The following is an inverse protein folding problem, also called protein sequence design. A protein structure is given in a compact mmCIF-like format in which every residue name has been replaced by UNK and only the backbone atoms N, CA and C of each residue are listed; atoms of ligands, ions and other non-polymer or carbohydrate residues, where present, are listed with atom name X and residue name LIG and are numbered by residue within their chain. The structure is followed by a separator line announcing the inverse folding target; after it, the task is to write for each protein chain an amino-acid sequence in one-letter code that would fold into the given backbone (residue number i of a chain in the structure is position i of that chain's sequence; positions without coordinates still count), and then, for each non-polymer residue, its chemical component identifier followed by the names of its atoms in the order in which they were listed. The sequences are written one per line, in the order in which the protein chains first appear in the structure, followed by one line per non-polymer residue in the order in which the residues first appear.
data_IF_513030110058
#
_entry.id   IF_513030110058
#
_cell.length_a   1.000
_cell.length_b   1.000
_cell.length_c   1.000
_cell.angle_alpha   90.00
_cell.angle_beta   90.00
_cell.angle_gamma   90.00
#
_symmetry.space_group_name_H-M   'P 1'
#
loop_
_entity.id
_entity.type
_entity.pdbx_description
1 polymer ?
#
# COMPACT_ATOMS: atom_id res chain seq x y z
N UNK A 1 15.90 -21.85 -11.63
CA UNK A 1 15.14 -21.18 -9.89
C UNK A 1 13.75 -21.47 -9.87
N UNK A 2 13.68 -22.27 -9.42
CA UNK A 2 12.66 -23.25 -8.47
C UNK A 2 11.69 -22.43 -8.46
N UNK A 3 10.41 -23.08 -9.05
CA UNK A 3 8.57 -22.21 -9.07
C UNK A 3 8.29 -22.46 -8.14
N UNK A 4 8.63 -23.43 -7.15
CA UNK A 4 8.18 -23.46 -5.93
C UNK A 4 7.84 -22.34 -4.93
N UNK A 5 8.59 -21.10 -5.24
CA UNK A 5 8.38 -19.90 -4.79
C UNK A 5 6.96 -19.62 -4.73
N UNK A 6 5.74 -20.22 -5.15
CA UNK A 6 4.47 -19.69 -5.39
C UNK A 6 3.31 -20.20 -3.94
N UNK A 7 3.80 -21.43 -3.56
CA UNK A 7 3.16 -21.89 -2.21
C UNK A 7 4.09 -21.89 -0.93
N UNK A 8 4.41 -20.85 -0.62
CA UNK A 8 5.20 -21.02 1.00
C UNK A 8 3.61 -21.14 1.60
N UNK A 9 3.82 -22.45 2.47
CA UNK A 9 2.86 -22.64 3.77
C UNK A 9 2.56 -21.30 4.78
N UNK A 10 1.13 -21.29 5.15
CA UNK A 10 1.08 -20.56 5.93
C UNK A 10 2.08 -20.26 7.13
N UNK A 11 2.56 -19.24 7.42
CA UNK A 11 3.14 -19.07 8.37
C UNK A 11 2.95 -19.47 10.07
N UNK A 12 3.91 -20.45 10.39
CA UNK A 12 3.52 -21.09 11.95
C UNK A 12 3.10 -20.00 12.77
N UNK A 13 1.94 -20.33 13.67
CA UNK A 13 1.68 -19.60 14.54
C UNK A 13 2.59 -19.00 15.27
N UNK A 14 3.50 -19.37 15.80
CA UNK A 14 4.77 -19.10 16.75
C UNK A 14 5.51 -18.19 15.93
N UNK A 15 5.94 -18.54 14.68
CA UNK A 15 6.53 -17.57 14.21
C UNK A 15 5.89 -16.10 13.83
N UNK A 16 4.46 -16.12 13.49
CA UNK A 16 3.58 -14.99 13.68
C UNK A 16 3.95 -14.17 15.11
N UNK A 17 3.42 -14.97 16.31
CA UNK A 17 3.77 -14.53 17.46
C UNK A 17 5.06 -13.67 17.66
N UNK A 18 5.90 -14.70 17.28
CA UNK A 18 7.46 -13.75 17.46
C UNK A 18 7.79 -12.37 16.45
N UNK A 19 7.08 -12.22 15.32
CA UNK A 19 7.46 -11.30 14.99
C UNK A 19 6.75 -9.98 14.95
N UNK A 20 5.38 -10.32 15.88
CA UNK A 20 4.34 -8.67 17.20
C UNK A 20 4.83 -8.29 17.40
N UNK A 21 6.21 -8.92 18.19
CA UNK A 21 6.76 -8.16 19.18
C UNK A 21 6.54 -6.72 19.62
N UNK A 22 6.98 -6.11 18.19
CA UNK A 22 6.59 -4.55 18.35
C UNK A 22 5.73 -3.97 18.57
N UNK A 23 4.38 -4.93 18.37
CA UNK A 23 3.27 -4.36 18.30
C UNK A 23 2.77 -4.51 19.60
N UNK A 24 3.02 -5.87 20.55
CA UNK A 24 2.79 -6.18 21.82
C UNK A 24 3.31 -4.64 22.64
N UNK A 25 4.46 -4.69 21.88
CA UNK A 25 5.35 -3.55 23.27
C UNK A 25 4.11 -2.42 23.10
N UNK A 26 4.18 -1.91 21.98
CA UNK A 26 3.33 -0.38 21.66
C UNK A 26 1.87 -0.86 22.48
N UNK A 27 0.90 -1.55 22.09
CA UNK A 27 -0.06 -2.23 22.95
C UNK A 27 -0.33 -2.28 25.04
N UNK A 28 1.40 -3.13 25.18
CA UNK A 28 1.46 -3.18 26.66
C UNK A 28 1.50 -1.12 27.09
N UNK A 29 2.00 -0.38 26.75
CA UNK A 29 2.26 0.98 26.88
C UNK A 29 0.61 2.00 26.37
N UNK A 30 -0.24 0.83 25.68
CA UNK A 30 -1.65 2.11 26.23
C UNK A 30 -1.30 2.63 24.36
N UNK A 31 -0.55 2.22 23.59
CA UNK A 31 -0.71 2.63 22.22
C UNK A 31 -1.23 1.59 21.19
N UNK A 32 -2.63 1.88 21.22
CA UNK A 32 -2.99 1.33 19.95
C UNK A 32 -2.25 1.38 18.48
N UNK A 33 -2.48 -0.09 18.19
CA UNK A 33 -1.92 -0.31 16.46
C UNK A 33 -2.34 -1.06 15.69
N UNK A 34 -2.02 -0.48 13.98
CA UNK A 34 -2.23 -1.66 13.06
C UNK A 34 -1.00 -2.16 12.38
N UNK A 35 -1.45 -3.56 12.57
CA UNK A 35 -0.48 -4.68 11.72
C UNK A 35 -0.73 -4.03 10.20
N UNK A 36 0.10 -3.66 9.38
CA UNK A 36 -0.26 -2.74 8.12
C UNK A 36 0.75 -4.00 6.99
N UNK A 37 0.80 -3.45 5.70
CA UNK A 37 1.17 -3.75 4.40
C UNK A 37 1.64 -5.45 4.24
N UNK A 38 2.93 -5.76 4.36
CA UNK A 38 3.49 -7.01 3.95
C UNK A 38 2.95 -7.73 5.22
N UNK A 39 2.97 -7.40 6.45
CA UNK A 39 2.70 -8.40 7.14
C UNK A 39 1.28 -8.72 7.19
N UNK A 40 0.19 -7.46 7.32
CA UNK A 40 -1.20 -7.79 6.96
C UNK A 40 -1.60 -9.36 5.96
N UNK A 41 -0.85 -8.41 4.99
CA UNK A 41 -1.46 -9.21 3.17
C UNK A 41 -0.94 -10.51 3.78
N UNK A 42 0.71 -11.45 4.34
CA UNK A 42 1.00 -12.31 4.73
C UNK A 42 0.03 -13.13 5.67
N UNK A 43 0.00 -12.56 7.21
CA UNK A 43 -0.48 -12.82 7.69
C UNK A 43 -2.02 -13.47 7.72
N UNK A 44 -2.61 -12.72 7.26
CA UNK A 44 -4.03 -12.00 7.44
C UNK A 44 -4.91 -12.45 6.01
N UNK A 45 -4.30 -12.00 4.75
CA UNK A 45 -5.00 -12.43 3.37
C UNK A 45 -4.31 -12.87 2.43
N UNK A 46 -3.24 -14.16 2.98
CA UNK A 46 -2.57 -15.29 2.66
C UNK A 46 -1.80 -14.68 1.64
N UNK A 47 -1.42 -13.68 1.23
CA UNK A 47 -0.27 -13.15 0.12
C UNK A 47 0.84 -13.34 0.56
N UNK A 48 1.45 -14.24 -0.68
CA UNK A 48 3.15 -15.01 -0.25
C UNK A 48 4.02 -13.93 -0.55
N UNK A 49 4.20 -13.24 0.38
CA UNK A 49 5.33 -11.97 0.27
C UNK A 49 5.95 -12.10 1.25
N UNK A 50 7.69 -11.79 0.97
CA UNK A 50 8.73 -11.63 2.03
C UNK A 50 8.69 -10.09 2.32
N UNK A 51 9.01 -9.87 3.66
CA UNK A 51 9.45 -8.86 3.85
C UNK A 51 10.07 -8.66 4.88
N UNK A 52 11.53 -7.98 5.04
CA UNK A 52 12.47 -7.53 6.47
C UNK A 52 11.99 -6.39 7.08
N UNK A 53 10.95 -5.40 6.51
CA UNK A 53 10.66 -4.48 7.04
C UNK A 53 8.63 -4.68 7.67
N UNK A 54 8.72 -4.37 8.69
CA UNK A 54 7.32 -4.22 9.59
C UNK A 54 6.54 -3.01 9.49
N UNK A 55 5.85 -2.54 8.60
CA UNK A 55 5.02 -1.61 8.98
C UNK A 55 3.68 -1.73 9.95
N UNK A 56 3.41 -0.36 10.95
CA UNK A 56 3.00 0.03 11.82
C UNK A 56 1.82 1.05 11.55
N UNK A 57 1.04 1.34 12.04
CA UNK A 57 0.01 2.48 11.61
C UNK A 57 -0.21 2.75 13.33
N UNK A 58 -0.40 3.69 13.64
CA UNK A 58 -0.48 4.99 14.87
C UNK A 58 -0.86 5.70 14.69
N UNK A 59 -1.80 6.08 15.89
CA UNK A 59 -2.63 7.77 15.94
C UNK A 59 -1.40 8.77 15.63
N UNK A 60 -1.69 9.44 15.15
CA UNK A 60 -0.44 10.63 14.79
C UNK A 60 0.15 11.41 15.62
N UNK A 61 -1.13 11.51 16.66
CA UNK A 61 -0.39 12.46 17.54
C UNK A 61 0.49 11.35 18.58
N UNK A 62 0.48 10.09 18.78
CA UNK A 62 1.93 9.12 18.70
C UNK A 62 2.46 8.87 18.53
N UNK A 63 2.98 9.38 17.11
CA UNK A 63 4.07 8.61 16.08
C UNK A 63 5.25 9.00 16.94
N UNK A 64 5.51 9.78 17.55
CA UNK A 64 6.68 10.10 17.83
C UNK A 64 6.91 8.86 19.56
N UNK A 65 5.65 8.91 20.31
CA UNK A 65 5.66 8.40 21.38
C UNK A 65 5.73 6.76 21.17
N UNK A 66 5.66 6.20 20.06
CA UNK A 66 5.14 4.99 19.79
C UNK A 66 7.29 4.88 19.25
N UNK A 67 7.38 5.74 18.72
CA UNK A 67 9.17 5.54 18.16
C UNK A 67 9.82 5.62 19.34
N UNK A 68 9.21 6.14 20.44
CA UNK A 68 10.06 6.52 21.81
C UNK A 68 10.23 4.75 22.31
N UNK A 69 8.80 4.31 22.53
CA UNK A 69 8.55 3.12 23.41
C UNK A 69 9.55 1.96 22.95
N UNK A 70 9.22 1.75 21.16
CA UNK A 70 10.28 1.15 20.68
C UNK A 70 12.01 1.31 20.80
N UNK A 71 12.59 2.52 20.91
CA UNK A 71 13.66 2.46 21.13
C UNK A 71 14.33 2.53 22.37
N UNK A 72 13.65 2.20 23.49
CA UNK A 72 13.96 1.81 24.85
C UNK A 72 14.04 0.28 24.64
N UNK A 73 13.61 -0.98 23.50
CA UNK A 73 14.13 -1.50 23.28
C UNK A 73 15.45 -2.04 22.69
N UNK A 74 15.09 -2.89 21.78
CA UNK A 74 16.18 -2.72 20.47
C UNK A 74 16.11 -2.40 19.04
N UNK A 75 15.52 -1.33 18.71
CA UNK A 75 15.94 -0.71 17.93
C UNK A 75 16.05 1.08 17.67
N UNK A 76 16.72 1.59 17.17
CA UNK A 76 17.12 2.51 16.73
C UNK A 76 16.35 3.83 15.83
N UNK A 77 16.59 4.67 15.61
CA UNK A 77 16.19 5.32 14.57
C UNK A 77 17.55 5.45 13.45
N UNK A 78 16.66 5.55 12.02
CA UNK A 78 17.93 5.49 10.84
C UNK A 78 16.84 6.72 9.75
N UNK A 79 17.80 6.92 8.88
CA UNK A 79 17.22 7.77 7.81
C UNK A 79 16.79 7.04 7.25
N UNK A 80 15.53 7.49 6.09
CA UNK A 80 15.15 6.47 5.33
C UNK A 80 15.74 6.32 4.22
N UNK A 81 15.77 4.95 3.85
CA UNK A 81 16.76 4.35 2.84
C UNK A 81 16.18 4.69 1.21
N UNK A 82 16.89 4.34 0.42
CA UNK A 82 16.76 4.18 -1.00
C UNK A 82 15.36 3.80 -1.31
N UNK A 83 14.58 2.78 -0.55
CA UNK A 83 13.52 2.06 -0.77
C UNK A 83 12.39 3.05 -0.77
N UNK A 84 12.17 3.67 0.35
CA UNK A 84 11.21 4.80 0.70
C UNK A 84 11.81 6.45 0.12
N UNK A 85 12.73 6.68 -0.66
CA UNK A 85 12.88 7.94 -1.26
C UNK A 85 12.66 7.95 -3.01
N UNK A 86 11.73 9.25 -3.10
CA UNK A 86 12.16 9.15 -4.74
C UNK A 86 13.65 9.30 -5.15
N UNK A 87 14.08 8.49 -6.10
CA UNK A 87 14.80 8.77 -6.92
C UNK A 87 15.20 9.74 -8.25
N UNK A 88 13.92 10.28 -8.31
CA UNK A 88 13.83 10.96 -9.89
C UNK A 88 12.97 12.82 -9.31
N UNK A 89 13.91 13.63 -10.06
CA UNK A 89 13.44 14.99 -9.66
C UNK A 89 11.43 14.97 -10.07
N UNK A 90 11.00 16.26 -9.26
CA UNK A 90 11.30 16.63 -8.18
C UNK A 90 11.44 16.23 -7.28
N UNK A 91 11.48 15.19 -6.48
CA UNK A 91 11.21 14.50 -5.50
C UNK A 91 12.55 13.81 -5.19
N UNK A 92 13.60 14.02 -5.16
CA UNK A 92 15.13 13.24 -4.84
C UNK A 92 14.88 13.38 -4.00
N UNK A 93 15.02 12.18 -3.12
CA UNK A 93 15.48 11.92 -2.29
C UNK A 93 14.68 12.46 -0.83
N UNK A 94 13.40 12.67 -1.18
CA UNK A 94 12.30 12.84 -0.46
C UNK A 94 11.38 11.60 -0.43
N UNK A 95 11.26 11.30 0.96
CA UNK A 95 10.36 9.85 0.95
C UNK A 95 8.63 10.62 1.30
N UNK A 96 8.60 9.42 0.24
CA UNK A 96 6.80 9.60 0.39
C UNK A 96 5.66 9.36 1.78
N UNK A 97 7.24 9.05 2.75
CA UNK A 97 5.86 9.32 4.10
C UNK A 97 6.69 10.26 4.83
N UNK A 98 6.32 11.66 5.00
CA UNK A 98 6.81 12.91 4.95
C UNK A 98 7.34 12.89 6.83
N UNK A 99 6.30 12.21 7.54
CA UNK A 99 6.22 11.94 8.68
C UNK A 99 6.65 11.18 9.56
N UNK A 100 6.91 10.06 8.49
CA UNK A 100 6.85 8.39 8.90
C UNK A 100 8.28 8.40 9.73
N UNK A 101 8.42 7.45 10.55
CA UNK A 101 9.68 7.38 11.10
C UNK A 101 10.14 5.57 11.31
N UNK A 102 11.44 5.44 10.53
CA UNK A 102 11.77 4.19 10.23
C UNK A 102 12.93 4.20 11.44
N UNK A 103 12.94 2.83 12.07
CA UNK A 103 13.39 2.08 12.96
C UNK A 103 14.19 1.36 12.61
N UNK A 104 15.45 0.81 12.91
CA UNK A 104 16.07 -0.79 12.73
C UNK A 104 16.89 -1.00 14.26
N UNK A 105 16.81 -2.49 13.85
CA UNK A 105 16.98 -3.15 15.15
C UNK A 105 19.01 -3.37 15.29
N UNK A 106 18.99 -3.29 16.08
CA UNK A 106 20.79 -2.94 16.46
C UNK A 106 21.63 -3.92 16.23
N UNK A 107 21.17 -5.32 16.35
CA UNK A 107 21.97 -6.55 16.65
C UNK A 107 21.48 -7.43 15.06
N UNK A 108 20.84 -6.88 14.16
CA UNK A 108 20.82 -7.55 13.08
C UNK A 108 21.05 -6.84 12.15
N UNK A 109 22.65 -7.70 11.39
CA UNK A 109 23.80 -7.30 10.55
C UNK A 109 22.96 -6.92 9.10
N UNK A 110 23.58 -6.10 8.67
CA UNK A 110 23.37 -5.70 7.07
C UNK A 110 23.41 -6.65 6.06
N UNK A 111 24.21 -7.65 6.08
CA UNK A 111 24.67 -8.72 5.02
C UNK A 111 23.63 -9.81 5.15
N UNK A 112 22.75 -9.79 6.75
CA UNK A 112 22.14 -10.81 6.83
C UNK A 112 20.78 -10.52 7.35
N UNK A 113 19.69 -9.59 6.28
CA UNK A 113 18.28 -9.30 7.44
C UNK A 113 17.38 -10.06 8.15
N UNK A 114 17.79 -11.76 7.29
CA UNK A 114 16.85 -12.40 7.78
C UNK A 114 17.76 -13.34 9.05
N UNK A 115 18.63 -13.52 9.48
CA UNK A 115 19.49 -13.91 10.95
C UNK A 115 18.37 -13.87 12.11
N UNK A 116 17.40 -13.27 12.15
CA UNK A 116 17.27 -13.31 13.39
C UNK A 116 15.54 -13.36 12.70
N UNK A 117 15.31 -13.95 12.20
CA UNK A 117 13.81 -14.29 11.47
C UNK A 117 13.05 -14.58 12.36
N UNK A 118 11.84 -14.68 12.95
CA UNK A 118 10.95 -13.99 12.45
C UNK A 118 11.09 -12.44 13.05
N UNK A 119 11.95 -11.91 13.97
CA UNK A 119 12.15 -10.49 14.42
C UNK A 119 12.28 -9.42 13.47
N UNK A 120 11.49 -8.36 12.75
CA UNK A 120 11.70 -7.62 11.56
C UNK A 120 12.85 -6.51 11.54
N UNK A 121 13.99 -6.75 10.97
CA UNK A 121 14.73 -5.88 10.70
C UNK A 121 14.83 -4.33 11.22
N UNK A 122 13.67 -3.83 10.26
CA UNK A 122 13.25 -2.37 10.18
C UNK A 122 11.49 -2.56 10.72
N UNK A 123 11.37 -1.71 11.08
CA UNK A 123 10.31 -0.95 11.45
C UNK A 123 10.25 0.27 11.35
N UNK A 124 8.70 0.46 10.29
CA UNK A 124 8.43 1.83 9.15
C UNK A 124 6.91 1.77 10.29
N UNK A 125 7.32 2.83 11.36
CA UNK A 125 6.42 3.56 11.56
C UNK A 125 5.44 5.10 11.17
N UNK A 126 3.89 4.58 10.56
CA UNK A 126 3.30 5.51 9.96
C UNK A 126 2.18 6.32 10.77
N UNK A 127 2.05 7.85 10.81
CA UNK A 127 0.98 7.82 10.80
C UNK A 127 -0.68 7.40 10.27
N UNK A 128 -1.74 6.59 10.90
CA UNK A 128 -2.87 6.30 10.38
C UNK A 128 -3.57 7.16 9.42
N UNK A 129 -3.40 8.47 9.40
CA UNK A 129 -4.21 9.46 8.67
C UNK A 129 -3.41 9.02 7.23
N UNK A 130 -2.67 8.90 6.83
CA UNK A 130 -2.18 8.58 5.54
C UNK A 130 -3.00 7.63 4.97
N UNK A 131 -3.65 6.79 5.09
CA UNK A 131 -4.35 5.38 5.13
C UNK A 131 -6.30 5.64 5.15
N UNK A 132 -5.99 6.76 5.90
CA UNK A 132 -7.44 7.14 5.68
C UNK A 132 -8.31 6.04 7.21
N UNK A 133 -7.45 5.25 8.24
CA UNK A 133 -7.66 4.59 9.02
C UNK A 133 -7.64 5.25 10.24
N UNK A 134 -8.81 4.73 10.84
CA UNK A 134 -8.52 5.07 12.84
C UNK A 134 -8.66 3.75 14.01
N UNK A 135 -7.61 3.64 14.27
CA UNK A 135 -7.38 2.26 15.02
C UNK A 135 -8.31 2.30 15.98
N UNK A 136 -9.00 3.67 16.35
CA UNK A 136 -10.65 3.52 17.53
C UNK A 136 -11.17 3.32 17.10
N UNK A 137 -11.89 2.83 15.51
CA UNK A 137 -12.92 2.43 14.73
C UNK A 137 -12.39 0.98 14.81
N UNK A 138 -12.90 -0.01 15.74
CA UNK A 138 -12.75 -2.16 15.75
C UNK A 138 -13.61 -1.93 14.25
N UNK A 139 -14.53 -1.61 14.26
CA UNK A 139 -15.65 -2.20 12.93
C UNK A 139 -14.69 -2.69 11.82
N UNK A 140 -13.67 -1.99 11.42
CA UNK A 140 -12.95 -1.89 9.71
C UNK A 140 -12.17 -2.89 10.04
N UNK A 141 -12.17 -3.19 11.45
CA UNK A 141 -10.50 -4.53 12.04
C UNK A 141 -10.99 -5.78 12.11
N UNK A 142 -10.18 -6.87 12.25
CA UNK A 142 -10.49 -8.15 12.47
C UNK A 142 -9.23 -8.30 13.81
N UNK A 143 -9.66 -9.63 14.49
CA UNK A 143 -8.27 -10.12 15.47
C UNK A 143 -7.90 -11.25 14.62
N UNK A 144 -6.46 -11.44 15.55
CA UNK A 144 -5.45 -12.53 14.42
C UNK A 144 -5.87 -13.57 15.86
N UNK A 145 -6.92 -13.33 16.82
CA UNK A 145 -6.40 -14.62 18.14
C UNK A 145 -8.25 -15.57 17.42
N UNK A 146 -8.39 -16.32 17.31
CA UNK A 146 -7.08 -17.26 17.50
C UNK A 146 -6.74 -17.10 15.45
N UNK A 147 -5.64 -17.82 15.31
CA UNK A 147 -4.94 -18.59 16.07
C UNK A 147 -4.25 -18.56 17.29
N UNK A 148 -3.63 -17.31 16.78
CA UNK A 148 -2.39 -16.63 17.34
C UNK A 148 -2.80 -16.58 19.74
N UNK A 149 -1.68 -16.50 20.28
CA UNK A 149 -1.95 -16.33 21.45
C UNK A 149 -2.42 -14.93 21.59
N UNK A 150 -3.40 -15.20 22.86
CA UNK A 150 -4.56 -14.28 23.01
C UNK A 150 -3.56 -13.07 23.84
N UNK A 151 -2.36 -12.86 23.98
CA UNK A 151 -1.44 -11.57 24.09
C UNK A 151 -1.38 -10.56 22.65
N UNK A 152 -2.03 -11.37 21.47
CA UNK A 152 -2.23 -10.40 20.60
C UNK A 152 -3.57 -9.74 20.36
N UNK A 153 -4.62 -10.26 20.90
CA UNK A 153 -5.95 -10.23 20.87
C UNK A 153 -6.53 -8.70 20.76
N UNK A 154 -5.21 -7.48 21.15
CA UNK A 154 -5.28 -5.97 20.71
C UNK A 154 -4.56 -5.79 19.52
N UNK A 155 -4.21 -6.13 19.12
CA UNK A 155 -3.39 -6.32 17.78
C UNK A 155 -4.51 -5.71 16.56
N UNK A 156 -4.90 -5.17 16.44
CA UNK A 156 -5.84 -4.60 15.13
C UNK A 156 -4.98 -4.69 13.71
N UNK A 157 -6.09 -5.41 12.91
CA UNK A 157 -5.35 -6.11 11.47
C UNK A 157 -6.58 -5.61 10.35
N UNK A 158 -6.31 -4.55 9.13
CA UNK A 158 -7.67 -4.47 8.81
C UNK A 158 -8.13 -5.43 7.60
N UNK A 159 -9.34 -5.50 7.85
CA UNK A 159 -10.54 -6.43 6.78
C UNK A 159 -9.70 -6.47 5.38
N UNK A 160 -9.93 -7.60 4.30
CA UNK A 160 -9.74 -6.77 3.12
C UNK A 160 -9.99 -5.83 2.27
N UNK A 161 -11.07 -6.02 1.89
CA UNK A 161 -11.41 -4.19 1.84
C UNK A 161 -11.12 -3.16 2.46
N UNK A 162 -10.88 -3.28 3.79
CA UNK A 162 -10.39 -2.11 4.59
C UNK A 162 -8.36 -1.80 4.43
N UNK A 163 -7.99 -2.72 3.80
CA UNK A 163 -6.71 -2.56 3.70
C UNK A 163 -6.82 -2.23 2.42
N UNK A 164 -7.91 -2.45 0.68
CA UNK A 164 -7.03 -2.19 -0.36
C UNK A 164 -7.97 -0.76 -0.15
N UNK A 165 -8.90 0.21 0.73
CA UNK A 165 -9.42 0.92 0.68
C UNK A 165 -8.34 2.31 1.40
N UNK A 166 -7.53 1.54 2.34
CA UNK A 166 -6.23 2.31 2.52
C UNK A 166 -5.31 2.64 1.59
N UNK A 167 -4.70 1.48 1.02
CA UNK A 167 -3.82 1.92 -0.46
C UNK A 167 -4.42 2.67 -1.48
N UNK A 168 -6.10 2.42 -1.60
CA UNK A 168 -6.66 3.63 -2.39
C UNK A 168 -6.45 5.16 -1.78
N UNK A 169 -6.87 5.48 -0.85
CA UNK A 169 -6.39 6.76 0.28
C UNK A 169 -5.57 6.93 -0.07
N UNK A 170 -4.28 6.32 0.38
CA UNK A 170 -2.84 6.49 -0.03
C UNK A 170 -2.53 7.04 -1.62
N UNK A 171 -2.90 6.46 -2.30
CA UNK A 171 -2.37 6.82 -4.31
C UNK A 171 -3.33 7.92 -4.17
N UNK A 172 -4.92 8.12 -3.83
CA UNK A 172 -5.76 9.62 -4.13
C UNK A 172 -5.40 10.54 -3.04
N UNK A 173 -4.92 10.56 -2.02
CA UNK A 173 -4.39 11.36 -0.82
C UNK A 173 -2.95 11.61 -0.46
N UNK A 174 -1.73 11.09 -1.55
CA UNK A 174 -0.86 11.09 -1.03
C UNK A 174 -0.22 12.30 0.19
N UNK A 175 0.40 11.81 1.24
CA UNK A 175 0.59 12.46 1.96
C UNK A 175 1.18 13.88 1.64
N UNK A 176 1.97 13.35 0.94
CA UNK A 176 3.35 14.47 0.10
C UNK A 176 2.37 15.25 -1.45
N UNK A 177 1.05 15.30 -1.20
CA UNK A 177 0.35 15.66 -2.27
C UNK A 177 0.74 14.91 -3.64
N UNK A 178 -0.67 15.63 -4.79
CA UNK A 178 -0.56 15.17 -5.77
C UNK A 178 0.28 15.77 -6.84
N UNK A 179 1.33 16.94 -6.52
CA UNK A 179 2.19 18.27 -6.84
C UNK A 179 3.05 18.41 -5.73
N UNK A 180 4.33 17.94 -6.64
CA UNK A 180 4.97 16.81 -7.65
C UNK A 180 4.59 15.46 -6.78
N UNK A 181 4.05 14.49 -7.92
CA UNK A 181 3.66 12.70 -7.90
C UNK A 181 4.94 12.39 -7.08
N UNK A 182 4.66 11.36 -6.11
CA UNK A 182 5.62 10.99 -5.82
C UNK A 182 5.52 8.86 -6.10
N UNK A 183 6.18 8.92 -7.58
CA UNK A 183 6.10 7.83 -8.02
C UNK A 183 6.28 6.81 -7.78
N UNK A 184 7.41 6.79 -6.79
CA UNK A 184 7.76 5.14 -5.96
C UNK A 184 6.83 5.05 -4.87
N UNK A 185 6.35 5.86 -3.96
CA UNK A 185 5.06 5.86 -3.21
C UNK A 185 3.75 5.14 -3.82
N UNK A 186 3.24 5.81 -4.79
CA UNK A 186 2.43 5.22 -5.81
C UNK A 186 2.89 3.67 -6.08
N UNK A 187 3.72 3.58 -6.96
CA UNK A 187 4.43 2.27 -7.61
C UNK A 187 3.94 1.46 -6.30
N UNK A 188 4.69 1.18 -5.49
CA UNK A 188 4.71 0.21 -4.36
C UNK A 188 3.01 -0.21 -4.00
N UNK A 189 1.95 0.92 -3.42
CA UNK A 189 1.02 0.87 -3.30
C UNK A 189 0.41 0.01 -4.19
N UNK A 190 0.05 0.86 -5.32
CA UNK A 190 -0.07 -0.48 -6.39
C UNK A 190 0.29 -1.70 -6.85
N UNK A 191 1.56 -2.14 -6.64
CA UNK A 191 1.67 -3.45 -6.32
C UNK A 191 1.19 -4.15 -5.14
N UNK A 192 0.96 -3.25 -3.93
CA UNK A 192 0.11 -4.11 -2.75
C UNK A 192 -1.42 -4.48 -3.04
N UNK A 193 -1.93 -3.13 -4.17
CA UNK A 193 -3.36 -3.57 -4.85
C UNK A 193 -2.83 -4.75 -5.33
N UNK A 194 -2.05 -4.75 -6.61
CA UNK A 194 -1.98 -5.88 -7.53
C UNK A 194 -2.18 -7.09 -6.85
N UNK A 195 -1.26 -7.67 -6.07
CA UNK A 195 -0.82 -8.57 -5.12
C UNK A 195 -2.07 -8.84 -4.66
N UNK A 196 -3.11 -8.26 -3.87
CA UNK A 196 -4.51 -8.03 -2.96
C UNK A 196 -5.55 -8.66 -4.17
N UNK A 197 -5.12 -7.91 -5.17
CA UNK A 197 -6.61 -8.35 -6.21
C UNK A 197 -5.54 -9.75 -7.06
N UNK A 198 -5.38 -10.10 -6.91
CA UNK A 198 -4.64 -11.34 -7.73
C UNK A 198 -5.14 -12.56 -6.85
N UNK A 199 -4.25 -12.68 -5.78
CA UNK A 199 -4.32 -13.70 -4.83
C UNK A 199 -5.97 -13.91 -4.08
N UNK A 200 -6.43 -12.90 -4.34
CA UNK A 200 -8.14 -13.13 -4.01
C UNK A 200 -8.91 -13.64 -5.15
N UNK A 201 -8.56 -12.65 -6.45
CA UNK A 201 -9.41 -13.76 -7.80
C UNK A 201 -8.68 -14.95 -8.06
N UNK A 202 -7.36 -15.08 -7.83
CA UNK A 202 -6.97 -16.17 -8.80
C UNK A 202 -6.55 -17.04 -7.50
N UNK A 203 -6.90 -17.05 -6.57
CA UNK A 203 -6.74 -17.89 -5.31
C UNK A 203 -8.39 -18.70 -5.55
N UNK A 204 -9.41 -18.35 -5.67
CA UNK A 204 -10.78 -19.20 -6.04
C UNK A 204 -10.04 -20.06 -7.47
N UNK A 205 -9.69 -19.61 -8.41
CA UNK A 205 -9.50 -20.64 -9.38
C UNK A 205 -8.57 -21.55 -9.31
N UNK A 206 -7.76 -21.36 -8.38
CA UNK A 206 -6.36 -22.68 -8.18
C UNK A 206 -6.56 -23.84 -7.01
N UNK A 207 -7.49 -23.45 -6.67
CA UNK A 207 -8.50 -24.43 -5.51
C UNK A 207 -8.86 -26.21 -5.82
N UNK A 208 -8.39 -26.12 -7.51
CA UNK A 208 -8.86 -27.48 -8.22
C UNK A 208 -7.72 -28.15 -9.01
N UNK A 209 -6.65 -27.60 -9.10
CA UNK A 209 -5.74 -27.80 -10.51
C UNK A 209 -4.75 -28.36 -9.57
N UNK A 210 -4.01 -29.67 -9.32
CA UNK A 210 -2.93 -30.22 -8.94
C UNK A 210 -2.37 -29.74 -10.62
N UNK A 211 -1.43 -29.59 -10.43
CA UNK A 211 -0.11 -29.43 -11.22
C UNK A 211 1.03 -30.33 -10.85
N UNK A 212 0.42 -31.74 -10.62
CA UNK A 212 1.11 -32.60 -11.00
C UNK A 212 1.63 -32.66 -11.87
N UNK A 213 2.54 -31.85 -12.57
CA UNK A 213 3.62 -32.19 -13.69
C UNK A 213 5.25 -32.51 -13.50
N UNK A 214 5.25 -34.22 -13.09
CA UNK A 214 5.91 -34.93 -12.97
C UNK A 214 5.82 -35.50 -14.67
N UNK A 215 6.21 -34.44 -15.90
CA UNK A 215 6.51 -35.02 -17.30
C UNK A 215 7.51 -34.44 -16.95
N UNK A 216 8.62 -35.33 -16.95
CA UNK A 216 9.85 -36.33 -17.42
C UNK A 216 9.74 -36.83 -18.56
N UNK A 217 9.69 -36.10 -19.73
CA UNK A 217 9.64 -36.95 -21.07
C UNK A 217 10.18 -36.10 -21.66
N UNK A 218 11.77 -36.63 -21.54
CA UNK A 218 12.93 -35.92 -22.23
C UNK A 218 11.80 -37.19 -23.66
N UNK A 219 11.77 -36.50 -24.63
CA UNK A 219 12.06 -37.00 -26.28
C UNK A 219 11.76 -35.99 -26.76
N UNK A 220 12.23 -36.22 -28.17
CA UNK A 220 12.60 -35.49 -29.25
C UNK A 220 11.22 -35.72 -30.27
N UNK A 221 11.10 -34.69 -31.15
CA UNK A 221 10.37 -34.50 -32.63
C UNK A 221 8.89 -33.32 -32.65
N UNK A 222 9.49 -32.63 -33.55
CA UNK A 222 8.72 -31.77 -33.92
C UNK A 222 6.72 -32.21 -34.23
N UNK A 223 5.69 -31.67 -33.57
CA UNK A 223 4.51 -31.54 -34.07
C UNK A 223 3.61 -30.08 -33.67
N UNK A 224 3.22 -29.85 -34.68
CA UNK A 224 2.62 -27.99 -34.53
C UNK A 224 1.13 -28.85 -34.18
N UNK A 225 0.86 -28.44 -32.69
CA UNK A 225 -1.17 -28.86 -32.25
C UNK A 225 -1.35 -27.49 -31.74
N UNK A 226 -2.28 -27.40 -32.58
CA UNK A 226 -3.26 -26.17 -32.76
C UNK A 226 -4.22 -26.48 -31.49
N UNK A 227 -4.06 -26.41 -30.18
CA UNK A 227 -4.81 -26.42 -29.05
C UNK A 227 -5.72 -25.02 -28.77
N UNK A 228 -6.53 -25.12 -29.39
CA UNK A 228 -7.68 -23.88 -29.42
C UNK A 228 -8.17 -24.16 -27.74
N UNK A 229 -7.57 -23.36 -27.06
CA UNK A 229 -7.82 -23.16 -25.33
C UNK A 229 -8.92 -21.78 -25.89
N UNK A 230 -9.88 -22.01 -25.83
CA UNK A 230 -11.09 -20.68 -26.37
C UNK A 230 -11.48 -20.15 -24.56
N UNK A 231 -10.39 -19.82 -23.91
CA UNK A 231 -11.04 -18.93 -22.59
C UNK A 231 -10.79 -17.76 -23.08
N UNK A 232 -11.87 -17.29 -23.84
CA UNK A 232 -12.31 -15.85 -24.11
C UNK A 232 -12.27 -15.07 -23.27
N UNK A 233 -10.98 -13.77 -23.38
CA UNK A 233 -10.57 -13.15 -22.27
C UNK A 233 -11.70 -12.44 -22.13
N UNK A 234 -12.11 -11.92 -21.32
CA UNK A 234 -13.68 -11.36 -20.14
C UNK A 234 -13.92 -10.31 -21.45
N UNK A 235 -14.91 -10.14 -22.21
CA UNK A 235 -15.37 -8.97 -22.90
C UNK A 235 -14.80 -7.50 -22.00
N UNK A 236 -14.31 -6.89 -22.22
CA UNK A 236 -14.09 -5.61 -21.92
C UNK A 236 -15.33 -4.98 -20.92
N UNK A 237 -15.46 -4.69 -20.00
CA UNK A 237 -16.81 -4.13 -19.29
C UNK A 237 -17.43 -5.11 -18.10
N UNK A 238 -17.59 -6.23 -17.94
CA UNK A 238 -17.73 -7.41 -17.35
C UNK A 238 -16.67 -7.92 -16.37
N UNK A 239 -17.47 -7.70 -14.41
CA UNK A 239 -16.61 -7.87 -13.50
C UNK A 239 -16.64 -9.52 -13.28
N UNK A 240 -15.55 -10.36 -12.91
CA UNK A 240 -16.02 -11.44 -12.56
C UNK A 240 -16.41 -11.87 -11.77
N UNK A 241 -16.90 -12.56 -11.31
CA UNK A 241 -17.67 -12.54 -9.93
C UNK A 241 -16.87 -12.47 -8.71
N UNK A 242 -16.13 -12.87 -8.41
CA UNK A 242 -15.08 -12.51 -7.01
C UNK A 242 -14.94 -11.29 -7.37
N UNK A 243 -14.57 -9.99 -8.56
CA UNK A 243 -14.80 -8.67 -8.43
C UNK A 243 -15.64 -8.22 -8.03
N UNK A 244 -17.13 -8.63 -8.77
CA UNK A 244 -18.55 -7.70 -8.38
C UNK A 244 -18.40 -8.23 -6.09
N UNK A 245 -17.52 -9.12 -6.21
CA UNK A 245 -17.91 -9.14 -4.49
C UNK A 245 -16.53 -8.58 -3.68
N UNK A 246 -15.97 -8.22 -3.89
CA UNK A 246 -15.04 -7.37 -3.85
C UNK A 246 -15.47 -5.70 -4.12
N UNK A 247 -16.39 -5.56 -4.99
CA UNK A 247 -16.74 -4.43 -5.28
C UNK A 247 -17.45 -3.87 -4.25
N UNK A 248 -18.42 -4.79 -4.04
CA UNK A 248 -20.06 -4.87 -2.92
C UNK A 248 -19.19 -4.48 -1.70
N UNK A 249 -17.83 -4.86 -1.19
CA UNK A 249 -17.85 -4.96 -0.01
C UNK A 249 -16.46 -3.58 0.78
N UNK A 250 -16.50 -2.76 -0.61
CA UNK A 250 -15.60 -1.31 -0.57
C UNK A 250 -17.00 -0.30 -0.04
N UNK A 251 -16.65 0.22 1.07
CA UNK A 251 -17.05 0.93 1.84
C UNK A 251 -17.32 2.97 1.44
N UNK A 252 -15.83 2.48 0.75
CA UNK A 252 -15.63 4.48 0.07
C UNK A 252 -15.88 4.52 -1.09
N UNK A 253 -16.37 5.83 -1.77
CA UNK A 253 -16.75 6.12 -2.87
C UNK A 253 -15.64 6.16 -3.63
N UNK A 254 -14.29 6.35 -2.93
CA UNK A 254 -12.96 6.62 -3.64
C UNK A 254 -12.38 5.34 -4.19
N UNK A 255 -12.38 4.11 -3.36
CA UNK A 255 -12.20 3.46 -3.38
C UNK A 255 -13.00 2.19 -4.85
N UNK A 256 -14.16 2.40 -5.02
CA UNK A 256 -15.05 2.23 -5.61
C UNK A 256 -14.69 2.82 -6.97
N UNK A 257 -14.54 4.05 -7.21
CA UNK A 257 -14.21 4.94 -8.39
C UNK A 257 -12.68 4.27 -9.26
N UNK A 258 -12.07 4.64 -8.41
CA UNK A 258 -10.22 3.73 -8.26
C UNK A 258 -10.70 2.69 -8.80
N UNK A 259 -11.39 1.39 -8.20
CA UNK A 259 -10.97 0.21 -8.84
C UNK A 259 -12.14 -0.05 -10.18
N UNK A 260 -13.27 0.74 -10.05
CA UNK A 260 -13.76 1.23 -11.47
C UNK A 260 -13.19 1.26 -12.75
N UNK A 261 -11.96 2.40 -12.67
CA UNK A 261 -11.03 2.91 -13.81
C UNK A 261 -10.43 1.58 -14.28
N UNK A 262 -9.87 0.54 -13.18
CA UNK A 262 -8.89 -0.54 -13.31
C UNK A 262 -9.78 -1.45 -14.38
N UNK A 263 -10.70 -1.77 -13.49
CA UNK A 263 -11.56 -3.05 -14.69
C UNK A 263 -12.41 -2.74 -15.80
N UNK A 264 -12.59 -1.62 -15.51
CA UNK A 264 -13.29 -1.18 -16.76
C UNK A 264 -12.27 -0.48 -17.83
N UNK A 265 -11.45 -0.16 -17.92
CA UNK A 265 -10.42 0.69 -18.45
C UNK A 265 -9.05 -0.55 -18.51
N UNK A 266 -8.95 -1.51 -18.27
CA UNK A 266 -8.02 -2.15 -17.63
C UNK A 266 -7.02 -1.20 -17.50
N UNK A 267 -6.91 0.26 -16.68
CA UNK A 267 -5.87 0.86 -16.21
C UNK A 267 -5.95 1.45 -14.90
N UNK A 268 -4.73 1.80 -14.27
CA UNK A 268 -4.79 2.41 -12.97
C UNK A 268 -4.73 3.90 -13.54
N UNK A 269 -5.91 4.51 -12.44
CA UNK A 269 -6.22 5.93 -12.50
C UNK A 269 -4.85 6.59 -12.24
N UNK A 270 -4.80 7.94 -13.03
CA UNK A 270 -3.78 8.64 -13.29
C UNK A 270 -3.62 9.83 -12.30
N UNK A 271 -2.95 10.83 -12.04
CA UNK A 271 -3.26 11.83 -11.20
C UNK A 271 -3.98 12.71 -12.05
N UNK A 272 -4.12 13.39 -13.00
CA UNK A 272 -4.94 13.70 -13.86
C UNK A 272 -6.57 13.19 -13.55
N UNK A 273 -7.42 11.86 -13.38
CA UNK A 273 -8.23 11.25 -13.03
C UNK A 273 -8.38 12.14 -11.90
N UNK A 274 -7.38 11.61 -11.12
CA UNK A 274 -7.75 11.18 -9.45
C UNK A 274 -8.27 12.97 -9.24
N UNK A 275 -7.37 13.99 -9.55
CA UNK A 275 -8.45 15.65 -9.67
C UNK A 275 -8.95 16.24 -10.47
N UNK A 276 -9.60 15.11 -11.62
CA UNK A 276 -10.79 15.08 -12.19
C UNK A 276 -11.77 14.91 -11.49
N UNK A 277 -11.39 14.04 -11.01
CA UNK A 277 -12.47 12.97 -9.66
C UNK A 277 -12.87 13.99 -8.92
N UNK A 278 -11.94 14.66 -7.84
CA UNK A 278 -12.12 15.89 -6.92
C UNK A 278 -13.03 17.14 -7.18
N UNK A 279 -12.61 17.70 -8.72
CA UNK A 279 -12.90 19.07 -9.26
C UNK A 279 -14.48 18.63 -9.80
N UNK A 280 -15.25 17.48 -9.64
CA UNK A 280 -16.44 16.75 -10.13
C UNK A 280 -17.06 16.77 -8.53
N UNK A 281 -16.42 16.10 -7.89
CA UNK A 281 -17.01 15.68 -6.28
C UNK A 281 -17.18 16.81 -5.78
N UNK A 282 -16.75 17.96 -5.79
CA UNK A 282 -16.64 19.46 -5.12
C UNK A 282 -17.48 19.90 -5.85
N UNK A 283 -17.90 19.93 -7.22
CA UNK A 283 -19.16 20.69 -7.87
C UNK A 283 -20.32 20.21 -7.42
N UNK A 284 -20.68 18.94 -7.28
CA UNK A 284 -21.92 17.97 -6.85
C UNK A 284 -22.19 18.38 -5.10
N UNK A 285 -21.22 18.56 -4.68
CA UNK A 285 -21.52 19.24 -3.50
C UNK A 285 -21.52 20.86 -3.32
N UNK A 286 -21.39 21.62 -3.95
CA UNK A 286 -21.44 22.77 -4.26
C UNK A 286 -22.88 23.34 -5.48
N UNK A 287 -23.40 22.65 -5.37
CA UNK A 287 -24.79 22.49 -5.91
C UNK A 287 -25.94 22.36 -5.09
N UNK A 288 -26.60 23.52 -4.54
CA UNK A 288 -27.39 23.15 -3.89
C UNK A 288 -29.08 22.34 -4.00
N UNK A 289 -29.17 21.50 -4.14
CA UNK A 289 -30.21 20.40 -4.86
C UNK A 289 -31.42 21.70 -3.52
N UNK A 290 -32.83 22.47 -3.80
CA UNK A 290 -33.21 22.45 -3.42
C UNK A 290 -34.27 21.95 -2.85
N UNK A 291 -34.58 21.17 -2.17
CA UNK A 291 -35.78 20.50 -1.22
C UNK A 291 -35.20 20.46 0.16
N UNK A 292 -36.59 20.23 0.87
CA UNK A 292 -36.60 20.50 2.52
C UNK A 292 -35.99 19.44 3.47
N UNK A 293 -35.51 20.51 4.89
CA UNK A 293 -35.90 19.97 5.70
C UNK A 293 -35.76 18.29 6.41
N UNK A 294 -35.36 17.42 7.01
CA UNK A 294 -35.32 17.08 8.15
C UNK A 294 -33.58 16.29 8.84
N UNK A 295 -33.63 17.05 9.85
CA UNK A 295 -32.83 16.66 10.77
C UNK A 295 -31.86 15.49 11.11
N UNK A 296 -30.25 15.80 11.14
CA UNK A 296 -29.40 15.41 12.53
C UNK A 296 -29.11 14.08 12.28
N UNK A 297 -27.77 13.89 11.43
CA UNK A 297 -26.54 13.63 12.53
C UNK A 297 -25.27 13.97 11.94
N UNK A 298 -24.64 14.49 13.21
CA UNK A 298 -23.54 15.44 13.08
C UNK A 298 -21.94 14.08 13.41
N UNK A 299 -21.33 14.22 12.64
CA UNK A 299 -20.18 13.48 12.50
C UNK A 299 -19.05 13.53 11.62
N UNK A 300 -19.35 14.42 10.72
CA UNK A 300 -18.30 15.54 9.80
C UNK A 300 -17.95 16.42 10.42
N UNK A 301 -17.02 16.06 11.60
CA UNK A 301 -15.93 17.65 11.75
C UNK A 301 -14.58 17.01 11.86
N UNK A 302 -13.96 15.76 11.05
CA UNK A 302 -12.98 16.16 10.96
C UNK A 302 -12.26 16.10 9.73
N UNK A 303 -11.41 16.69 9.42
CA UNK A 303 -10.56 16.87 7.73
C UNK A 303 -11.48 18.23 7.17
N UNK A 304 -10.78 19.31 7.97
CA UNK A 304 -10.87 20.68 7.14
C UNK A 304 -9.93 22.19 8.10
N UNK A 305 -8.70 21.48 8.31
CA UNK A 305 -8.11 22.42 9.36
C UNK A 305 -6.11 22.79 9.30
N UNK A 306 -5.96 21.83 8.24
CA UNK A 306 -4.64 21.85 8.06
C UNK A 306 -3.73 22.76 6.67
N UNK A 307 -4.66 23.88 5.91
CA UNK A 307 -4.34 24.71 5.00
C UNK A 307 -4.22 26.17 5.64
N UNK A 308 -3.82 26.56 6.22
CA UNK A 308 -3.64 27.98 6.68
C UNK A 308 -2.96 28.34 7.70
N UNK A 309 -1.21 28.13 7.96
CA UNK A 309 -0.98 29.37 8.90
C UNK A 309 0.50 28.32 8.61
N UNK A 310 0.87 30.46 7.70
CA UNK A 310 2.41 30.95 8.42
C UNK A 310 2.78 31.73 7.07
N UNK A 311 2.81 33.10 7.31
CA UNK A 311 3.03 34.30 6.70
C UNK A 311 3.31 34.79 7.58
N UNK A 312 4.68 35.74 7.39
CA UNK A 312 5.08 36.88 8.42
C UNK A 312 6.05 36.87 9.40
N UNK A 313 7.01 37.16 9.96
CA UNK A 313 7.81 37.97 9.00
C UNK A 313 9.21 38.47 9.54
N UNK A 314 10.37 38.74 9.32
CA UNK A 314 11.27 39.32 9.96
C UNK A 314 13.05 39.27 8.43
N UNK A 315 12.84 40.83 8.34
CA UNK A 315 14.09 41.35 7.68
C UNK A 315 15.16 41.48 8.27
N UNK A 316 16.30 40.59 7.86
CA UNK A 316 18.07 42.02 7.71
C UNK A 316 18.75 41.21 6.65
N UNK A 317 19.38 42.61 6.38
CA UNK A 317 19.95 42.62 4.93
C UNK A 317 21.63 42.25 5.07
N UNK A 318 21.65 42.19 3.38
CA UNK A 318 23.27 42.44 3.20
C UNK A 318 24.39 41.16 2.93
N UNK A 319 24.67 41.17 1.94
CA UNK A 319 25.21 42.08 0.57
C UNK A 319 25.66 40.91 -0.02
N UNK A 320 25.50 41.80 -1.62
CA UNK A 320 25.37 40.94 -2.86
C UNK A 320 26.97 40.19 -3.05
N UNK A 321 26.66 38.73 -3.57
CA UNK A 321 27.87 38.71 -4.68
C UNK A 321 27.36 38.06 -5.76
N UNK A 322 28.26 38.59 -6.87
CA UNK A 322 27.42 38.35 -8.51
C UNK A 322 27.83 36.64 -8.43
N UNK A 323 26.74 35.97 -9.19
CA UNK A 323 27.10 35.05 -9.66
C UNK A 323 26.36 35.03 -11.03
N UNK A 324 27.13 34.22 -12.51
CA UNK A 324 26.83 34.22 -13.58
C UNK A 324 25.84 33.72 -14.53
N UNK A 325 25.29 33.75 -14.97
CA UNK A 325 23.61 33.48 -15.62
C UNK A 325 24.35 32.04 -16.97
N UNK A 326 23.95 30.89 -16.28
CA UNK A 326 23.99 29.99 -17.57
C UNK A 326 22.76 29.78 -18.42
N UNK A 327 22.83 29.47 -19.66
CA UNK A 327 21.98 29.22 -21.15
C UNK A 327 20.83 28.15 -20.50
N UNK A 328 19.78 28.21 -21.19
CA UNK A 328 18.55 27.53 -20.95
C UNK A 328 18.98 25.98 -21.42
N UNK A 329 19.13 24.92 -20.82
CA UNK A 329 18.95 23.34 -20.55
C UNK A 329 17.56 23.20 -21.55
N UNK A 330 17.66 22.43 -22.28
CA UNK A 330 16.51 21.81 -23.22
C UNK A 330 15.59 20.44 -22.48
N UNK A 331 14.62 21.05 -22.03
CA UNK A 331 13.78 19.95 -21.40
C UNK A 331 13.63 19.12 -22.27
N UNK A 332 14.25 17.58 -21.24
CA UNK A 332 13.60 16.04 -21.86
C UNK A 332 12.54 15.64 -21.63
N UNK A 333 11.48 15.36 -22.79
CA UNK A 333 10.16 14.90 -22.54
C UNK A 333 10.24 13.28 -21.72
N UNK A 334 9.76 13.46 -20.81
CA UNK A 334 9.97 12.05 -19.81
C UNK A 334 9.00 11.01 -20.47
N UNK A 335 9.54 9.99 -20.32
CA UNK A 335 9.03 8.56 -21.25
C UNK A 335 7.94 8.33 -20.20
N UNK A 336 6.63 7.82 -20.29
CA UNK A 336 5.58 7.05 -20.07
C UNK A 336 6.27 5.52 -19.65
N UNK A 337 7.27 5.21 -19.95
CA UNK A 337 7.73 3.85 -19.88
C UNK A 337 8.05 2.76 -18.48
N UNK A 338 8.42 3.72 -17.12
CA UNK A 338 8.58 2.37 -15.74
C UNK A 338 6.96 2.07 -15.72
N UNK A 339 5.97 3.00 -15.25
CA UNK A 339 4.77 2.58 -15.30
C UNK A 339 4.02 1.73 -16.08
N UNK A 340 4.45 1.55 -17.45
CA UNK A 340 3.86 1.10 -18.47
C UNK A 340 4.52 -0.78 -18.25
N UNK A 341 5.77 -0.38 -17.93
CA UNK A 341 6.51 -1.70 -17.73
C UNK A 341 6.10 -2.49 -16.46
N UNK A 342 5.42 -1.78 -15.42
CA UNK A 342 4.53 -2.51 -13.91
C UNK A 342 3.27 -2.97 -14.69
N UNK A 343 2.35 -2.45 -15.74
CA UNK A 343 1.60 -2.81 -16.62
C UNK A 343 1.51 -3.72 -17.28
N UNK A 344 2.63 -3.45 -18.27
CA UNK A 344 3.14 -5.01 -19.24
C UNK A 344 3.54 -5.72 -18.66
N UNK A 345 3.95 -5.93 -17.41
CA UNK A 345 4.34 -6.89 -16.81
C UNK A 345 3.09 -7.61 -15.86
N UNK A 346 2.29 -7.19 -15.49
CA UNK A 346 0.90 -7.65 -14.88
C UNK A 346 0.49 -8.00 -15.55
N UNK A 347 0.20 -7.49 -16.97
CA UNK A 347 -0.81 -7.85 -18.28
C UNK A 347 -0.02 -8.96 -19.26
N UNK A 348 1.32 -9.24 -18.88
CA UNK A 348 1.97 -9.90 -19.67
C UNK A 348 2.07 -11.64 -18.57
N UNK A 349 2.12 -11.41 -17.53
CA UNK A 349 1.57 -12.08 -16.11
C UNK A 349 0.16 -12.66 -16.68
N UNK A 350 -0.72 -11.52 -16.29
CA UNK A 350 -2.36 -12.27 -16.79
C UNK A 350 -2.48 -13.41 -18.22
N UNK A 351 -1.40 -12.77 -19.17
CA UNK A 351 -1.46 -13.51 -20.58
C UNK A 351 -1.13 -14.53 -21.05
N UNK A 352 -0.08 -14.75 -19.54
CA UNK A 352 0.85 -16.26 -19.80
C UNK A 352 0.29 -17.53 -18.91
N UNK A 353 -0.80 -17.19 -17.87
CA UNK A 353 -1.42 -18.05 -17.24
C UNK A 353 -2.48 -18.29 -17.79
N UNK A 354 -2.74 -17.85 -18.87
CA UNK A 354 -4.14 -18.06 -19.88
C UNK A 354 -3.69 -18.66 -21.21
#
# INVERSE_FOLDING_TARGET
MDDDYHRQPPSDPATVHARLVAHRRLISRGVPCILWSDDAMKYVHRVPIMSPLQEILVPDELLKTSAAILKEGSYTSIPFTKEHLDLWPPNNNKSYFPDGILLQHWDIPAHDPYIFDPIPRKILLLPQSYYGLDVRSKERFQSLVPPLHASNTDILVPKYHTCLEGLVTFIMNPPVGLEPIHLRGISRHLCDISHLLNYRVDGNDKNGVNYDDDDDDDDDDDDEDEGDGDSKPPVHGELRPEEHVIFSELQTEEARWFLKILWEQGRWAQAKDIKEFYRRKSLASASPTMAPSARMDDSRRYFSSLCLAKKSLSSRSSPMRDFSVPKPCVRPTISASYGQRIITASRLFLRRVM
#
